data_IF_229704707177
#
_entry.id   IF_229704707177
#
_cell.length_a   1.000
_cell.length_b   1.000
_cell.length_c   1.000
_cell.angle_alpha   90.00
_cell.angle_beta   90.00
_cell.angle_gamma   90.00
#
_symmetry.space_group_name_H-M   'P 1'
#
loop_
_entity.id
_entity.type
_entity.pdbx_description
1 polymer ?
#
# COMPACT_ATOMS: atom_id res chain seq x y z
N UNK A 1 1.00 -18.36 -0.74
CA UNK A 1 2.05 -17.39 -1.36
C UNK A 1 2.83 -18.39 -2.97
N UNK A 2 2.85 -20.04 -2.40
CA UNK A 2 4.03 -20.19 -2.59
C UNK A 2 3.20 -21.25 -4.33
N UNK A 3 1.83 -21.08 -4.32
CA UNK A 3 1.22 -21.72 -5.60
C UNK A 3 1.53 -20.48 -6.96
N UNK A 4 2.03 -19.28 -6.63
CA UNK A 4 2.50 -18.60 -7.88
C UNK A 4 4.32 -18.40 -7.50
N UNK A 5 4.60 -17.83 -6.46
CA UNK A 5 6.28 -17.51 -6.27
C UNK A 5 6.14 -18.32 -4.95
N UNK A 6 7.51 -18.56 -4.20
CA UNK A 6 8.09 -18.61 -3.06
C UNK A 6 8.73 -17.15 -2.96
N UNK A 7 8.73 -17.00 -1.56
CA UNK A 7 9.62 -15.72 -0.87
C UNK A 7 11.03 -16.43 -1.53
N UNK A 8 11.67 -17.67 -0.94
CA UNK A 8 13.32 -18.10 -1.39
C UNK A 8 13.31 -17.52 -3.06
N UNK A 9 12.40 -17.88 -3.79
CA UNK A 9 12.54 -17.53 -5.17
C UNK A 9 12.56 -15.79 -5.86
N UNK A 10 11.34 -15.14 -5.06
CA UNK A 10 11.56 -13.51 -5.13
C UNK A 10 12.88 -13.12 -4.53
N UNK A 11 13.44 -13.61 -3.66
CA UNK A 11 14.37 -13.06 -2.88
C UNK A 11 15.72 -13.23 -3.95
N UNK A 12 15.66 -14.60 -4.53
CA UNK A 12 16.94 -15.11 -5.75
C UNK A 12 16.66 -14.54 -6.81
N UNK A 13 15.67 -14.21 -7.40
CA UNK A 13 15.39 -13.33 -9.07
C UNK A 13 15.65 -11.80 -8.39
N UNK A 14 15.70 -11.06 -6.99
CA UNK A 14 15.85 -9.62 -7.00
C UNK A 14 17.47 -10.08 -6.90
N UNK A 15 17.98 -10.56 -6.12
CA UNK A 15 19.36 -10.42 -6.09
C UNK A 15 20.02 -10.89 -7.43
N UNK A 16 19.36 -11.64 -8.15
CA UNK A 16 20.31 -11.85 -9.66
C UNK A 16 19.68 -10.31 -10.69
N UNK A 17 18.56 -9.71 -10.33
CA UNK A 17 18.47 -9.00 -10.95
C UNK A 17 19.03 -7.14 -10.09
N UNK A 18 19.79 -7.38 -9.00
CA UNK A 18 20.55 -6.18 -8.90
C UNK A 18 20.01 -5.53 -7.18
N UNK A 19 19.37 -6.11 -7.05
CA UNK A 19 18.48 -5.47 -5.43
C UNK A 19 18.69 -5.60 -4.17
N UNK A 20 19.23 -4.64 -3.77
CA UNK A 20 20.07 -5.56 -2.49
C UNK A 20 18.67 -5.47 -1.45
N UNK A 21 17.96 -4.89 -1.63
CA UNK A 21 16.67 -4.32 -0.50
C UNK A 21 14.95 -4.44 -1.41
N UNK A 22 13.76 -5.06 -0.63
CA UNK A 22 12.75 -5.44 -1.44
C UNK A 22 12.18 -4.87 -0.85
N UNK A 23 10.60 -4.45 -0.88
CA UNK A 23 9.54 -4.33 0.28
C UNK A 23 8.85 -5.30 -0.12
N UNK A 24 8.08 -6.13 0.72
CA UNK A 24 7.27 -7.09 0.61
C UNK A 24 5.98 -6.49 0.85
N UNK A 25 4.88 -6.55 -0.09
CA UNK A 25 3.75 -6.18 0.45
C UNK A 25 2.70 -7.13 1.10
N UNK A 26 1.56 -6.70 1.69
CA UNK A 26 0.80 -7.30 2.83
C UNK A 26 -0.34 -8.24 1.79
N UNK A 27 -0.20 -8.66 0.77
CA UNK A 27 -1.14 -9.36 0.23
C UNK A 27 -0.45 -11.01 -0.25
N UNK A 28 0.14 -10.87 0.79
CA UNK A 28 0.76 -12.59 1.09
C UNK A 28 -0.35 -13.98 1.53
N UNK A 29 -0.35 -14.98 1.30
CA UNK A 29 -0.56 -15.56 2.07
C UNK A 29 0.14 -17.32 3.13
N UNK A 30 -0.29 -16.90 3.90
CA UNK A 30 -1.04 -16.19 5.08
C UNK A 30 -0.68 -14.57 5.29
N UNK A 31 -1.72 -13.61 5.23
CA UNK A 31 -1.58 -11.92 5.35
C UNK A 31 -0.49 -11.72 6.40
N UNK A 32 0.30 -10.34 6.31
CA UNK A 32 1.07 -10.22 6.81
C UNK A 32 0.16 -9.23 8.05
N UNK A 33 -0.65 -9.80 8.59
CA UNK A 33 -1.79 -8.94 9.78
C UNK A 33 -1.18 -9.27 11.25
N UNK A 34 -0.54 -10.28 11.67
CA UNK A 34 0.18 -10.61 12.89
C UNK A 34 1.65 -10.96 12.83
N UNK A 35 2.26 -10.54 14.19
CA UNK A 35 4.03 -10.93 14.64
C UNK A 35 4.10 -11.90 14.14
N UNK A 36 3.79 -13.48 14.26
CA UNK A 36 4.52 -14.10 14.24
C UNK A 36 4.88 -14.68 12.32
N UNK A 37 3.63 -13.97 11.77
CA UNK A 37 4.17 -14.17 9.74
C UNK A 37 5.06 -13.29 9.73
N UNK A 38 5.25 -12.26 10.50
CA UNK A 38 5.91 -10.81 10.01
C UNK A 38 7.34 -11.12 10.50
N UNK A 39 7.50 -12.12 11.31
CA UNK A 39 8.89 -12.79 12.14
C UNK A 39 9.44 -13.60 11.33
N UNK A 40 8.21 -14.71 11.04
CA UNK A 40 8.75 -15.65 10.15
C UNK A 40 9.01 -14.95 8.81
N UNK A 41 8.62 -14.14 8.35
CA UNK A 41 8.87 -13.90 6.95
C UNK A 41 10.51 -13.76 6.96
N UNK A 42 10.84 -12.52 8.02
CA UNK A 42 11.97 -11.63 7.90
C UNK A 42 13.27 -12.78 8.60
N UNK A 43 12.95 -13.62 8.90
CA UNK A 43 13.69 -14.88 9.50
C UNK A 43 13.98 -15.58 8.37
N UNK A 44 13.57 -16.28 7.71
CA UNK A 44 13.84 -16.69 5.84
C UNK A 44 14.26 -15.67 5.01
N UNK A 45 14.33 -14.64 5.40
CA UNK A 45 15.10 -13.60 4.23
C UNK A 45 16.46 -13.47 5.08
N UNK A 46 16.85 -13.12 6.21
CA UNK A 46 18.23 -13.47 6.29
C UNK A 46 19.09 -15.10 6.16
N UNK A 47 18.56 -15.57 5.54
CA UNK A 47 18.98 -16.57 4.37
C UNK A 47 19.72 -16.25 3.29
N UNK A 48 19.13 -14.80 2.68
CA UNK A 48 19.22 -14.57 1.38
C UNK A 48 20.16 -13.42 1.31
N UNK A 49 20.60 -13.37 -0.07
CA UNK A 49 21.56 -11.88 -0.64
C UNK A 49 20.58 -10.61 -0.20
N UNK A 50 19.63 -10.71 -1.08
CA UNK A 50 18.58 -9.50 -0.83
C UNK A 50 17.86 -9.35 0.79
N UNK A 51 18.42 -8.09 1.27
CA UNK A 51 17.07 -7.79 2.34
C UNK A 51 15.45 -7.70 2.52
N UNK A 52 14.76 -8.14 2.81
CA UNK A 52 13.14 -8.39 2.51
C UNK A 52 13.02 -7.22 3.96
N UNK A 53 12.18 -6.46 3.58
CA UNK A 53 10.92 -5.02 4.31
C UNK A 53 9.41 -5.40 4.19
N UNK A 54 9.15 -6.59 5.61
CA UNK A 54 7.58 -6.45 5.36
C UNK A 54 6.89 -5.36 4.97
N UNK A 55 5.85 -4.79 4.38
CA UNK A 55 4.77 -3.88 4.69
C UNK A 55 3.66 -5.06 5.32
N UNK A 56 3.11 -4.32 6.59
CA UNK A 56 2.27 -5.08 7.10
C UNK A 56 1.07 -4.84 6.65
N UNK A 57 -0.32 -5.75 6.83
CA UNK A 57 -1.86 -5.13 6.99
C UNK A 57 -2.16 -3.95 7.78
N UNK A 58 -2.90 -3.22 6.89
CA UNK A 58 -3.12 -2.25 7.99
C UNK A 58 -4.76 -2.62 8.64
N UNK A 59 -5.74 -3.34 8.11
CA UNK A 59 -7.03 -4.08 8.92
C UNK A 59 -6.57 -5.62 8.87
N UNK A 60 -7.29 -6.27 9.92
CA UNK A 60 -6.94 -7.43 10.25
C UNK A 60 -7.76 -8.43 8.65
N UNK A 61 -7.06 -9.69 8.15
CA UNK A 61 -7.30 -10.54 7.13
C UNK A 61 -8.61 -10.69 7.14
N UNK A 62 -9.39 -11.02 8.43
CA UNK A 62 -10.47 -11.36 8.56
C UNK A 62 -11.72 -10.75 8.65
N UNK A 63 -11.43 -9.42 9.53
CA UNK A 63 -12.10 -8.05 8.98
C UNK A 63 -11.28 -6.75 8.97
N UNK A 64 -12.04 -6.33 7.62
CA UNK A 64 -11.06 -5.12 6.99
C UNK A 64 -11.79 -4.54 7.36
N UNK A 65 -12.61 -3.95 8.36
CA UNK A 65 -13.22 -2.64 8.95
C UNK A 65 -12.33 -2.54 10.73
N UNK A 66 -11.63 -3.57 11.19
CA UNK A 66 -10.75 -3.39 12.52
C UNK A 66 -9.53 -3.31 11.58
N UNK A 67 -8.77 -2.32 12.56
CA UNK A 67 -7.46 -1.97 12.51
C UNK A 67 -6.74 -3.84 12.62
N UNK A 68 -5.36 -4.42 12.18
CA UNK A 68 -4.34 -5.24 12.44
C UNK A 68 -3.82 -4.39 13.76
N UNK A 69 -3.20 -5.17 14.70
CA UNK A 69 -2.30 -5.13 15.88
C UNK A 69 -0.76 -3.79 15.23
N UNK A 70 -1.21 -3.23 15.26
CA UNK A 70 -0.27 -2.54 14.12
C UNK A 70 1.67 -2.23 15.05
N UNK A 71 1.40 -1.95 16.08
CA UNK A 71 2.23 -1.75 17.27
C UNK A 71 3.16 -3.15 17.31
N UNK A 72 2.60 -4.47 17.97
CA UNK A 72 3.00 -5.63 17.30
C UNK A 72 3.82 -5.92 16.15
N UNK A 73 2.83 -5.75 15.04
CA UNK A 73 4.03 -5.68 13.47
C UNK A 73 5.24 -4.39 13.40
N UNK A 74 5.06 -3.89 13.56
CA UNK A 74 5.96 -2.81 13.94
C UNK A 74 7.36 -3.57 14.62
N UNK A 75 7.05 -3.99 15.96
CA UNK A 75 7.66 -4.58 16.30
C UNK A 75 8.44 -6.19 15.85
N UNK A 76 7.62 -6.34 15.16
CA UNK A 76 8.02 -8.09 14.29
C UNK A 76 9.23 -7.23 13.20
N UNK A 77 8.90 -6.41 12.88
CA UNK A 77 9.68 -5.62 11.70
C UNK A 77 9.25 -5.45 10.81
N UNK A 78 8.30 -4.51 10.52
CA UNK A 78 7.12 -4.09 9.54
C UNK A 78 7.84 -2.79 9.51
N UNK A 79 8.15 -2.15 7.95
CA UNK A 79 8.26 -1.20 7.64
C UNK A 79 7.22 -0.03 7.08
N UNK A 80 6.06 -0.62 7.26
CA UNK A 80 4.59 0.46 6.91
C UNK A 80 3.89 -0.44 6.89
N UNK A 81 2.58 0.28 6.36
CA UNK A 81 1.17 -0.76 6.91
C UNK A 81 0.56 -0.62 5.68
N UNK A 82 -0.04 -1.31 5.16
CA UNK A 82 -1.39 -1.10 4.31
C UNK A 82 -1.97 -1.92 3.41
N UNK A 83 -2.83 -2.42 2.91
CA UNK A 83 -3.52 -3.32 2.32
C UNK A 83 -3.61 -3.66 0.76
N UNK A 84 -2.35 -3.65 0.27
CA UNK A 84 -1.89 -3.83 -1.25
C UNK A 84 -3.30 -4.31 -2.30
N UNK A 85 -3.33 -3.00 -3.02
CA UNK A 85 -4.67 -2.97 -4.00
C UNK A 85 -5.87 -3.13 -3.49
N UNK A 86 -5.99 -2.95 -2.18
CA UNK A 86 -7.33 -2.66 -1.71
C UNK A 86 -7.16 -1.46 -1.05
N UNK A 87 -8.37 -0.69 -1.07
CA UNK A 87 -8.50 0.63 -0.71
C UNK A 87 -9.41 0.43 0.38
N UNK A 88 -8.88 1.35 1.92
CA UNK A 88 -9.51 1.49 2.92
C UNK A 88 -11.49 2.71 2.38
N UNK A 89 -12.59 2.04 2.90
CA UNK A 89 -13.49 2.53 2.43
C UNK A 89 -14.02 3.18 3.11
N UNK A 90 -13.88 3.20 4.77
CA UNK A 90 -14.38 3.45 5.90
C UNK A 90 -13.21 5.19 5.94
N UNK A 91 -13.74 6.22 5.76
CA UNK A 91 -12.54 7.46 6.20
C UNK A 91 -12.31 7.60 7.11
N UNK A 92 -12.92 7.07 7.85
CA UNK A 92 -12.68 7.09 9.64
C UNK A 92 -12.05 6.18 9.90
N UNK A 93 -12.09 4.80 9.82
CA UNK A 93 -11.04 3.93 10.03
C UNK A 93 -10.19 3.99 9.28
N UNK A 94 -9.58 4.70 8.36
CA UNK A 94 -8.21 5.68 8.03
C UNK A 94 -7.69 6.64 8.34
N UNK A 95 -8.51 7.61 9.20
CA UNK A 95 -8.26 8.64 10.08
C UNK A 95 -7.63 7.67 11.48
N UNK A 96 -7.95 7.36 11.93
CA UNK A 96 -7.82 6.09 12.59
C UNK A 96 -6.27 5.76 12.66
N UNK A 97 -6.13 4.97 11.49
CA UNK A 97 -4.94 4.41 11.31
C UNK A 97 -3.87 5.50 11.18
N UNK A 98 -3.80 6.88 10.30
CA UNK A 98 -2.67 7.31 10.68
C UNK A 98 -2.59 8.06 11.91
N UNK A 99 -3.76 8.44 12.86
CA UNK A 99 -3.34 9.16 14.45
C UNK A 99 -2.79 7.51 14.82
N UNK A 100 -3.08 6.48 15.01
CA UNK A 100 -1.84 5.56 15.65
C UNK A 100 -1.05 5.26 15.19
N UNK A 101 -0.64 5.41 13.78
CA UNK A 101 0.64 4.94 13.23
C UNK A 101 1.22 6.19 13.45
N UNK A 102 0.74 7.59 13.81
CA UNK A 102 1.54 8.70 14.09
C UNK A 102 2.54 8.58 15.49
N UNK A 103 1.76 7.76 16.53
CA UNK A 103 2.17 7.27 17.91
C UNK A 103 3.54 6.38 18.23
N UNK A 104 3.29 5.36 16.73
CA UNK A 104 4.43 4.53 16.88
C UNK A 104 5.27 4.98 15.82
N UNK A 105 5.67 6.08 15.47
CA UNK A 105 6.51 6.31 14.17
C UNK A 105 5.86 5.74 12.90
N UNK A 106 4.98 5.01 12.75
CA UNK A 106 4.66 4.28 11.39
C UNK A 106 4.52 4.57 10.23
N UNK A 107 4.86 4.28 9.12
CA UNK A 107 4.07 4.86 7.64
C UNK A 107 2.93 3.84 7.67
N UNK A 108 1.39 4.55 6.82
CA UNK A 108 0.81 4.16 6.06
C UNK A 108 0.72 4.03 4.66
N UNK A 109 0.35 3.21 3.71
CA UNK A 109 0.79 2.89 2.57
C UNK A 109 -0.55 2.53 2.05
N UNK A 110 -1.13 3.26 1.42
CA UNK A 110 -2.35 3.89 0.77
C UNK A 110 -2.79 3.38 -0.83
N UNK A 111 -3.27 2.25 -1.22
CA UNK A 111 -3.60 2.26 -2.35
C UNK A 111 -4.39 3.07 -3.17
N UNK A 112 -4.33 4.35 -3.90
CA UNK A 112 -4.70 5.46 -4.83
C UNK A 112 -5.57 4.92 -5.69
N UNK A 113 -6.64 4.26 -5.66
CA UNK A 113 -7.78 3.71 -6.10
C UNK A 113 -8.76 3.48 -4.74
N UNK A 114 -10.47 4.14 -5.33
CA UNK A 114 -11.88 4.09 -4.97
C UNK A 114 -12.09 2.75 -6.13
N UNK A 115 -12.83 1.98 -5.55
CA UNK A 115 -12.71 0.58 -5.44
C UNK A 115 -14.19 0.78 -6.12
N UNK A 116 -14.70 1.03 -5.53
CA UNK A 116 -16.77 1.43 -6.31
C UNK A 116 -17.08 2.44 -7.33
N UNK A 117 -15.69 3.49 -7.78
CA UNK A 117 -15.54 4.03 -8.77
C UNK A 117 -14.93 3.24 -9.64
N UNK A 118 -13.97 2.29 -9.32
CA UNK A 118 -13.44 1.71 -10.29
C UNK A 118 -14.32 0.35 -10.94
N UNK A 119 -15.03 -0.08 -10.02
CA UNK A 119 -16.30 -1.34 -10.80
C UNK A 119 -15.33 -2.53 -11.27
N UNK A 120 -14.01 -2.71 -10.80
CA UNK A 120 -13.45 -4.10 -11.99
C UNK A 120 -13.40 -3.57 -13.27
N UNK A 121 -13.27 -2.38 -13.15
CA UNK A 121 -12.41 -2.05 -14.93
C UNK A 121 -10.93 -2.73 -14.61
N UNK A 122 -10.90 -3.21 -15.85
CA UNK A 122 -8.89 -4.02 -16.55
C UNK A 122 -7.86 -2.80 -17.21
N UNK A 123 -8.58 -2.28 -17.75
CA UNK A 123 -7.82 -0.86 -18.43
C UNK A 123 -8.50 0.43 -17.89
N UNK A 124 -7.01 1.57 -18.34
CA UNK A 124 -7.60 2.79 -17.63
C UNK A 124 -8.80 3.40 -18.61
N UNK A 125 -10.23 3.61 -18.56
CA UNK A 125 -10.84 4.73 -19.27
C UNK A 125 -10.48 5.65 -20.49
N UNK A 126 -10.77 5.34 -21.91
CA UNK A 126 -10.47 6.22 -22.83
C UNK A 126 -11.22 5.28 -24.28
N UNK A 127 -10.49 6.06 -25.21
CA UNK A 127 -10.74 5.23 -26.78
C UNK A 127 -10.60 4.17 -26.65
N UNK A 128 -9.34 3.94 -26.08
CA UNK A 128 -9.10 2.23 -26.39
C UNK A 128 -10.32 0.82 -25.48
N UNK A 129 -10.59 1.57 -24.01
CA UNK A 129 -11.67 0.68 -23.26
C UNK A 129 -12.88 0.65 -24.32
N UNK A 130 -13.13 1.74 -24.97
CA UNK A 130 -14.45 1.72 -25.82
C UNK A 130 -14.23 1.01 -26.91
N UNK A 131 -13.02 0.63 -27.51
CA UNK A 131 -12.57 0.13 -28.76
C UNK A 131 -13.07 -1.29 -29.00
N UNK A 132 -12.74 -2.02 -27.45
CA UNK A 132 -12.33 -3.28 -26.90
C UNK A 132 -13.49 -3.96 -26.43
N UNK A 133 -14.80 -2.61 -25.87
CA UNK A 133 -15.74 -3.15 -25.51
C UNK A 133 -15.43 -3.58 -23.83
N UNK A 134 -14.63 -3.50 -23.02
CA UNK A 134 -14.07 -3.30 -21.52
C UNK A 134 -14.25 -2.40 -20.92
N UNK A 135 -14.95 -2.63 -19.80
CA UNK A 135 -15.05 -1.94 -18.84
C UNK A 135 -13.63 -0.65 -17.86
N UNK A 136 -13.80 0.45 -18.31
CA UNK A 136 -12.23 0.91 -17.92
C UNK A 136 -12.61 1.79 -16.48
N UNK A 137 -10.97 1.83 -16.07
CA UNK A 137 -11.10 2.75 -14.90
C UNK A 137 -11.31 4.05 -14.95
N UNK A 138 -11.97 5.30 -14.82
CA UNK A 138 -12.27 6.41 -14.56
C UNK A 138 -10.74 6.76 -13.80
N UNK A 139 -9.77 7.68 -14.71
CA UNK A 139 -8.96 8.67 -14.01
C UNK A 139 -9.20 9.40 -12.31
N UNK A 140 -10.59 9.32 -12.51
CA UNK A 140 -11.35 9.90 -10.90
C UNK A 140 -11.66 9.21 -10.39
N UNK A 141 -11.23 7.51 -9.91
CA UNK A 141 -10.75 6.55 -8.80
C UNK A 141 -9.60 6.87 -8.15
N UNK A 142 -8.48 7.00 -9.22
CA UNK A 142 -7.60 7.59 -8.58
C UNK A 142 -7.37 8.82 -7.59
N UNK A 143 -8.38 9.95 -8.50
CA UNK A 143 -7.99 11.40 -7.78
C UNK A 143 -9.07 11.83 -6.77
N UNK A 144 -10.03 11.19 -6.62
CA UNK A 144 -11.33 11.37 -5.64
C UNK A 144 -9.99 10.54 -4.59
N UNK A 145 -9.43 9.43 -4.86
CA UNK A 145 -8.67 8.53 -3.38
C UNK A 145 -7.89 9.25 -2.97
N UNK A 146 -6.80 9.90 -3.77
CA UNK A 146 -5.82 10.82 -3.56
C UNK A 146 -6.07 12.30 -2.60
N UNK A 147 -7.25 12.61 -2.93
CA UNK A 147 -7.74 13.91 -2.64
C UNK A 147 -8.25 13.60 -1.02
N UNK A 148 -9.03 12.52 -0.89
CA UNK A 148 -9.55 12.23 0.58
C UNK A 148 -8.10 11.75 1.37
N UNK A 149 -7.29 11.08 0.99
CA UNK A 149 -6.24 10.79 1.64
C UNK A 149 -5.48 11.48 1.96
N UNK A 150 -5.07 12.55 1.12
CA UNK A 150 -4.63 14.03 1.83
C UNK A 150 -5.11 14.41 2.78
N UNK A 151 -6.37 14.80 2.35
CA UNK A 151 -7.11 15.85 3.48
C UNK A 151 -7.57 14.77 4.85
N UNK A 152 -7.21 13.94 5.06
CA UNK A 152 -7.03 13.41 6.06
C UNK A 152 -5.96 13.31 6.76
N UNK A 153 -4.98 13.08 5.68
CA UNK A 153 -3.92 13.37 6.31
C UNK A 153 -3.21 14.63 6.94
N UNK A 154 -3.75 15.88 5.99
CA UNK A 154 -3.94 17.46 6.32
C UNK A 154 -4.60 17.49 8.24
N UNK A 155 -5.16 16.59 7.99
CA UNK A 155 -6.24 16.59 9.34
C UNK A 155 -5.26 16.12 10.85
N UNK A 156 -5.20 14.85 10.49
CA UNK A 156 -4.53 13.83 11.81
C UNK A 156 -2.82 13.93 11.58
N UNK A 157 -1.68 14.67 11.07
CA UNK A 157 -0.84 14.54 10.88
C UNK A 157 -0.25 12.71 10.74
N UNK A 158 0.90 12.99 10.54
CA UNK A 158 1.72 11.46 10.33
C UNK A 158 2.52 11.43 8.92
N UNK A 159 2.55 9.52 8.76
CA UNK A 159 2.95 9.55 7.48
C UNK A 159 2.64 8.74 6.22
N UNK A 160 2.61 9.11 5.34
CA UNK A 160 1.69 8.51 4.01
C UNK A 160 2.23 8.05 2.82
N UNK A 161 2.54 6.82 2.51
CA UNK A 161 2.88 7.14 1.04
C UNK A 161 1.61 6.34 0.20
N UNK A 162 1.60 7.07 -1.17
CA UNK A 162 1.12 6.76 -2.27
C UNK A 162 1.81 5.75 -3.36
N UNK A 163 1.28 4.73 -3.13
CA UNK A 163 1.70 4.06 -4.46
C UNK A 163 1.56 4.14 -5.77
N UNK A 164 2.06 3.87 -6.54
CA UNK A 164 1.87 3.23 -8.03
C UNK A 164 0.42 4.64 -8.55
N UNK A 165 0.87 5.79 -8.70
CA UNK A 165 0.19 7.18 -8.75
C UNK A 165 0.25 7.18 -10.46
N UNK A 166 -0.89 7.38 -10.98
CA UNK A 166 -0.82 7.74 -12.61
C UNK A 166 -1.54 8.61 -13.50
N UNK A 167 -2.09 9.16 -12.80
CA UNK A 167 -3.00 10.88 -13.14
C UNK A 167 -2.34 11.88 -12.80
N UNK A 168 -2.63 12.94 -14.03
CA UNK A 168 -1.79 14.14 -13.38
C UNK A 168 -2.18 14.75 -12.61
N UNK A 169 -3.70 14.99 -12.02
CA UNK A 169 -3.85 15.62 -10.96
C UNK A 169 -3.26 15.09 -9.63
N UNK A 170 -3.42 13.80 -9.50
CA UNK A 170 -2.83 13.38 -8.53
C UNK A 170 -1.47 13.95 -7.77
N UNK A 171 -1.12 13.97 -8.58
CA UNK A 171 0.64 14.46 -8.99
C UNK A 171 0.58 15.68 -8.44
N UNK A 172 -0.57 16.58 -9.01
CA UNK A 172 -0.49 17.98 -8.59
C UNK A 172 -1.32 17.96 -6.96
N UNK A 173 -1.95 17.00 -6.78
CA UNK A 173 -2.30 17.51 -4.83
C UNK A 173 -1.34 17.10 -4.31
N UNK A 174 -0.59 15.62 -4.67
CA UNK A 174 0.73 15.58 -3.93
C UNK A 174 1.74 16.52 -3.70
N UNK A 175 2.25 17.32 -4.80
CA UNK A 175 3.02 18.12 -4.86
C UNK A 175 2.47 19.31 -4.03
N UNK A 176 1.29 19.77 -4.13
CA UNK A 176 0.22 20.61 -3.50
C UNK A 176 0.45 20.71 -2.15
N UNK A 177 0.65 19.32 -1.71
CA UNK A 177 0.57 18.93 -0.32
C UNK A 177 1.69 18.33 0.64
N UNK A 178 2.97 18.55 -0.46
CA UNK A 178 4.31 18.69 -0.05
C UNK A 178 4.73 19.88 0.61
N UNK A 179 4.29 20.67 -0.34
CA UNK A 179 4.59 22.37 -0.89
C UNK A 179 3.84 23.13 0.98
N UNK A 180 3.11 22.28 1.36
CA UNK A 180 1.91 22.69 2.83
C UNK A 180 3.13 22.02 3.94
N UNK A 181 3.84 21.05 3.41
CA UNK A 181 4.98 20.40 4.99
C UNK A 181 4.31 19.22 5.35
N UNK A 182 3.20 18.48 4.34
CA UNK A 182 2.85 16.87 4.97
C UNK A 182 3.69 16.19 4.48
N UNK A 183 4.06 15.24 5.36
CA UNK A 183 4.25 14.03 4.99
C UNK A 183 4.04 12.58 4.37
N UNK A 184 4.27 13.11 3.19
CA UNK A 184 3.52 12.42 2.20
C UNK A 184 4.85 12.04 0.82
N UNK A 185 5.04 10.77 0.32
CA UNK A 185 5.49 10.47 -0.57
C UNK A 185 4.72 9.51 -1.57
N UNK A 186 5.32 9.77 -2.90
CA UNK A 186 4.61 8.45 -3.90
C UNK A 186 5.26 8.01 -4.95
N UNK A 187 4.54 7.01 -5.27
CA UNK A 187 6.16 6.11 -6.55
C UNK A 187 4.75 5.74 -7.60
N UNK A 188 5.55 5.87 -8.92
CA UNK A 188 4.85 5.14 -10.10
C UNK A 188 5.21 4.00 -10.33
N UNK A 189 4.69 2.89 -11.33
CA UNK A 189 4.65 1.74 -11.69
C UNK A 189 5.44 2.08 -13.17
N UNK A 190 6.64 1.19 -13.25
CA UNK A 190 7.89 1.09 -14.80
C UNK A 190 7.15 0.66 -15.57
#
# INVERSE_FOLDING_TARGET
MEERETLSNGLETAAKSGFTRIALNSNTHPKLDNHAIVAHVISESKKKATYLHPIGNLTQAEDSNQLAELYDLKNAGAIGFGNFKNDIKDPNLFKIALQYCQHIDGLVVAFPQNSDIARGGIINEGVLSTQLGVQGIPSLAEELQVARDLSLLEYTGGKLHIPTISTHKSIALIKEAKKKGLNVTCSVAV
#
